data_IF_338275873817
#
_entry.id   IF_338275873817
#
_cell.length_a   1.000
_cell.length_b   1.000
_cell.length_c   1.000
_cell.angle_alpha   90.00
_cell.angle_beta   90.00
_cell.angle_gamma   90.00
#
_symmetry.space_group_name_H-M   'P 1'
#
loop_
_entity.id
_entity.type
_entity.pdbx_description
1 polymer ?
#
# COMPACT_ATOMS: atom_id res chain seq x y z
N UNK A 1 0.92 -23.19 -13.07
CA UNK A 1 1.47 -21.98 -12.59
C UNK A 1 2.07 -22.57 -10.75
N UNK A 2 3.16 -22.07 -10.38
CA UNK A 2 3.64 -23.13 -9.08
C UNK A 2 2.38 -22.69 -8.01
N UNK A 3 2.79 -22.97 -6.54
CA UNK A 3 1.95 -22.91 -5.77
C UNK A 3 3.22 -21.91 -4.73
N UNK A 4 3.57 -21.41 -5.44
CA UNK A 4 5.02 -20.49 -4.73
C UNK A 4 4.17 -19.13 -4.16
N UNK A 5 4.52 -18.38 -3.19
CA UNK A 5 4.20 -17.20 -2.93
C UNK A 5 5.07 -16.14 -3.50
N UNK A 6 5.17 -14.87 -3.59
CA UNK A 6 6.23 -13.94 -3.84
C UNK A 6 5.95 -12.98 -3.14
N UNK A 7 7.07 -11.87 -2.37
CA UNK A 7 6.89 -10.13 -2.50
C UNK A 7 7.35 -9.77 -3.35
N UNK A 8 6.32 -8.62 -3.55
CA UNK A 8 7.19 -7.64 -4.75
C UNK A 8 6.75 -6.33 -4.00
N UNK A 9 8.15 -5.49 -4.22
CA UNK A 9 8.61 -4.45 -3.58
C UNK A 9 7.82 -3.44 -4.98
N UNK A 10 6.82 -2.66 -5.09
CA UNK A 10 6.16 -1.79 -5.86
C UNK A 10 7.04 -0.52 -5.78
N UNK A 11 7.53 -0.24 -4.47
CA UNK A 11 8.38 0.89 -4.37
C UNK A 11 9.03 0.38 -3.02
N UNK A 12 10.27 1.31 -2.96
CA UNK A 12 11.65 0.99 -1.89
C UNK A 12 11.84 2.82 -1.99
N UNK A 13 11.24 3.84 -2.12
CA UNK A 13 11.42 5.24 -2.01
C UNK A 13 11.14 5.82 -0.53
N UNK A 14 11.90 6.81 -0.12
CA UNK A 14 10.99 7.74 0.70
C UNK A 14 10.02 8.37 0.56
N UNK A 15 9.23 8.98 1.16
CA UNK A 15 7.93 10.16 1.41
C UNK A 15 8.32 10.67 -0.22
N UNK A 16 9.60 11.17 -0.08
CA UNK A 16 9.64 11.92 -1.69
C UNK A 16 10.10 11.51 -2.73
N UNK A 17 10.34 9.99 -2.55
CA UNK A 17 10.16 9.38 -3.89
C UNK A 17 11.86 9.13 -4.48
N UNK A 18 12.63 8.60 -5.50
CA UNK A 18 13.70 8.83 -5.95
C UNK A 18 13.85 9.30 -7.73
N UNK A 19 13.75 10.18 -8.65
CA UNK A 19 14.46 11.25 -7.87
C UNK A 19 14.11 12.30 -7.05
N UNK A 20 14.38 12.82 -6.04
CA UNK A 20 14.66 14.05 -5.51
C UNK A 20 13.83 14.97 -6.67
N UNK A 21 13.10 15.77 -6.53
CA UNK A 21 12.63 17.06 -7.32
C UNK A 21 13.33 17.76 -7.33
N UNK A 22 13.59 18.30 -5.82
CA UNK A 22 14.53 19.48 -5.96
C UNK A 22 16.18 19.32 -6.18
N UNK A 23 16.38 17.96 -5.93
CA UNK A 23 18.01 17.80 -6.39
C UNK A 23 18.05 18.07 -8.02
N UNK A 24 16.66 18.12 -8.67
CA UNK A 24 16.70 18.15 -10.10
C UNK A 24 16.57 19.87 -10.35
N UNK A 25 15.89 20.39 -9.42
CA UNK A 25 15.34 21.78 -10.01
C UNK A 25 16.52 22.76 -9.60
N UNK A 26 16.80 22.08 -8.69
CA UNK A 26 18.48 22.50 -7.92
C UNK A 26 19.29 21.83 -7.64
N UNK A 27 20.61 21.10 -8.30
CA UNK A 27 21.20 20.91 -8.07
C UNK A 27 22.02 21.16 -7.26
N UNK A 28 22.74 20.00 -6.80
CA UNK A 28 23.96 20.59 -5.50
C UNK A 28 25.25 20.44 -6.98
N UNK A 29 26.20 21.07 -6.36
CA UNK A 29 27.51 20.93 -6.83
C UNK A 29 28.74 20.04 -6.17
N UNK A 30 29.24 19.07 -6.25
CA UNK A 30 28.83 18.40 -7.81
C UNK A 30 26.86 17.50 -7.98
N UNK A 31 26.67 17.10 -8.27
CA UNK A 31 25.31 16.77 -8.63
C UNK A 31 24.94 15.65 -7.55
N UNK A 32 23.86 15.36 -6.90
CA UNK A 32 23.74 14.16 -6.43
C UNK A 32 23.86 12.95 -7.02
N UNK A 33 24.66 11.59 -7.19
CA UNK A 33 24.43 10.95 -7.61
C UNK A 33 23.55 9.81 -7.85
N UNK A 34 22.90 9.84 -6.72
CA UNK A 34 21.84 8.56 -7.12
C UNK A 34 20.48 9.04 -7.69
N UNK A 35 19.97 10.42 -7.95
CA UNK A 35 19.31 11.34 -8.36
C UNK A 35 19.92 11.21 -9.94
N UNK A 36 20.86 11.67 -10.64
CA UNK A 36 21.11 11.61 -12.13
C UNK A 36 21.15 10.05 -12.09
N UNK A 37 21.48 9.32 -11.46
CA UNK A 37 21.44 7.64 -12.20
C UNK A 37 20.08 7.40 -11.84
N UNK A 38 19.12 7.86 -11.46
CA UNK A 38 17.68 7.56 -11.38
C UNK A 38 17.29 7.39 -12.55
N UNK A 39 17.80 8.76 -13.07
CA UNK A 39 17.12 9.01 -14.90
C UNK A 39 17.96 8.42 -15.88
N UNK A 40 19.08 7.44 -15.53
CA UNK A 40 20.05 7.35 -16.57
C UNK A 40 19.53 5.87 -17.13
N UNK A 41 18.09 5.25 -16.80
CA UNK A 41 17.78 4.03 -17.19
C UNK A 41 16.09 3.72 -17.28
N UNK A 42 15.58 3.36 -18.28
CA UNK A 42 14.17 3.15 -18.50
C UNK A 42 13.94 2.98 -16.36
N UNK A 43 12.32 3.73 -15.84
CA UNK A 43 12.15 3.24 -14.31
C UNK A 43 11.75 1.93 -14.30
N UNK A 44 11.06 1.38 -15.24
CA UNK A 44 11.46 -0.32 -14.98
C UNK A 44 12.77 -1.17 -15.12
N UNK A 45 13.44 -0.34 -15.31
CA UNK A 45 15.28 -1.31 -15.48
C UNK A 45 15.85 -0.33 -14.40
N UNK A 46 15.51 0.65 -13.81
CA UNK A 46 15.96 1.43 -13.12
C UNK A 46 16.24 0.96 -11.38
N UNK A 47 17.21 0.86 -10.94
CA UNK A 47 16.95 0.42 -9.06
C UNK A 47 17.48 1.75 -8.32
N UNK A 48 17.55 2.93 -8.99
CA UNK A 48 17.65 4.52 -8.95
C UNK A 48 16.33 5.24 -8.63
N UNK A 49 15.37 4.45 -9.52
CA UNK A 49 14.11 5.16 -9.51
C UNK A 49 13.26 4.48 -8.94
N UNK A 50 13.16 4.91 -7.65
CA UNK A 50 12.16 4.48 -6.52
C UNK A 50 10.68 5.28 -6.38
N UNK A 51 9.75 4.88 -6.43
CA UNK A 51 8.38 4.82 -6.13
C UNK A 51 8.10 4.64 -4.15
N UNK A 52 7.29 5.30 -3.73
CA UNK A 52 6.93 5.35 -2.68
C UNK A 52 6.87 3.69 -1.95
N UNK A 53 7.20 3.80 -0.75
CA UNK A 53 7.50 2.52 -0.36
C UNK A 53 5.86 1.63 -0.38
N UNK A 54 6.00 0.37 -0.88
CA UNK A 54 4.83 0.02 -0.99
C UNK A 54 5.13 -1.67 -1.24
N UNK A 55 4.70 -2.78 -0.28
CA UNK A 55 4.76 -4.57 -0.71
C UNK A 55 3.20 -4.75 -1.07
N UNK A 56 3.59 -5.72 -2.24
CA UNK A 56 2.37 -6.03 -2.78
C UNK A 56 2.82 -8.31 -2.30
N UNK A 57 1.83 -8.91 -1.71
CA UNK A 57 2.43 -10.01 -1.34
C UNK A 57 1.58 -10.58 -2.30
N UNK A 58 1.75 -11.90 -2.89
CA UNK A 58 1.16 -12.86 -3.43
C UNK A 58 1.10 -14.05 -2.83
N UNK A 59 0.13 -15.05 -3.16
CA UNK A 59 0.49 -16.21 -2.51
C UNK A 59 -0.66 -17.16 -2.57
N UNK A 60 -0.86 -18.29 -2.69
CA UNK A 60 -2.04 -19.36 -3.27
C UNK A 60 -2.55 -19.39 -2.07
N UNK A 61 -3.72 -19.54 -2.35
CA UNK A 61 -4.90 -19.90 -0.83
C UNK A 61 -5.29 -20.85 -1.11
N UNK A 62 -5.00 -21.67 -0.47
CA UNK A 62 -5.15 -23.33 -0.32
C UNK A 62 -6.37 -23.83 -0.20
N UNK A 63 -7.03 -23.05 0.81
CA UNK A 63 -8.79 -23.26 1.34
C UNK A 63 -9.54 -23.19 0.59
N UNK A 64 -9.75 -22.12 -0.68
CA UNK A 64 -10.33 -21.74 -1.79
C UNK A 64 -9.65 -21.88 -3.50
N UNK A 65 -8.43 -22.30 -3.16
CA UNK A 65 -7.60 -22.74 -4.54
C UNK A 65 -7.42 -21.72 -5.77
N UNK A 66 -7.60 -20.20 -4.89
CA UNK A 66 -7.34 -19.28 -5.98
C UNK A 66 -6.14 -17.94 -5.43
N UNK A 67 -5.54 -17.33 -6.34
CA UNK A 67 -4.08 -16.64 -6.21
C UNK A 67 -4.74 -14.82 -5.54
N UNK A 68 -3.99 -14.65 -4.31
CA UNK A 68 -4.41 -13.33 -3.48
C UNK A 68 -3.69 -12.91 -4.12
N UNK A 69 -3.77 -11.71 -3.49
CA UNK A 69 -3.12 -10.28 -3.65
C UNK A 69 -3.64 -9.32 -2.51
N UNK A 70 -2.86 -9.22 -1.51
CA UNK A 70 -2.65 -7.97 -0.30
C UNK A 70 -1.74 -7.10 -0.92
N UNK A 71 -2.49 -5.73 -0.91
CA UNK A 71 -1.56 -4.61 -1.08
C UNK A 71 -1.21 -3.84 0.13
N UNK A 72 0.15 -3.77 0.86
CA UNK A 72 0.51 -2.99 1.85
C UNK A 72 0.59 -1.62 1.33
N UNK A 73 0.10 -0.60 1.95
CA UNK A 73 0.19 0.96 1.20
C UNK A 73 -0.11 1.37 -0.25
N UNK A 74 -1.03 2.38 -0.44
CA UNK A 74 -1.55 2.68 -2.05
C UNK A 74 -0.80 4.17 -1.55
N UNK A 75 0.58 4.50 -1.69
CA UNK A 75 1.29 5.73 -1.93
C UNK A 75 1.12 6.77 -3.31
N UNK A 76 1.27 7.72 -3.01
CA UNK A 76 0.85 8.74 -4.20
C UNK A 76 1.60 8.20 -5.18
N UNK A 77 2.76 7.60 -5.57
CA UNK A 77 3.28 6.95 -6.99
C UNK A 77 2.63 5.50 -7.10
N UNK A 78 1.77 5.20 -6.37
CA UNK A 78 0.86 3.90 -6.94
C UNK A 78 0.57 3.86 -8.01
N UNK A 79 0.29 4.61 -9.56
CA UNK A 79 -0.14 4.32 -10.12
C UNK A 79 0.93 4.32 -10.99
N UNK A 80 2.21 4.57 -10.73
CA UNK A 80 3.46 4.70 -11.57
C UNK A 80 3.96 3.37 -10.87
N UNK A 81 3.88 3.03 -9.74
CA UNK A 81 4.71 1.79 -9.55
C UNK A 81 3.21 0.55 -10.66
N UNK A 82 2.55 0.73 -10.65
CA UNK A 82 1.57 -0.44 -11.82
C UNK A 82 2.04 -0.19 -12.99
N UNK A 83 2.31 0.99 -13.24
CA UNK A 83 2.92 1.41 -15.25
C UNK A 83 3.90 0.37 -14.61
N UNK A 84 5.21 0.32 -14.25
CA UNK A 84 6.72 -0.29 -14.18
C UNK A 84 6.86 -1.82 -14.03
N UNK A 85 5.63 -2.05 -12.73
CA UNK A 85 5.89 -3.36 -13.24
C UNK A 85 5.30 -3.96 -14.54
N UNK A 86 4.57 -3.24 -15.66
CA UNK A 86 3.64 -3.75 -16.31
C UNK A 86 2.91 -5.16 -16.28
N UNK A 87 1.89 -4.60 -15.01
CA UNK A 87 1.11 -5.59 -14.69
C UNK A 87 0.23 -6.70 -15.39
N UNK A 88 0.45 -7.72 -15.52
CA UNK A 88 -0.28 -8.76 -16.35
C UNK A 88 -1.64 -8.56 -16.05
N UNK A 89 -2.36 -8.13 -17.43
CA UNK A 89 -3.77 -8.85 -16.85
C UNK A 89 -4.97 -9.01 -15.69
N UNK A 90 -4.17 -10.47 -15.50
CA UNK A 90 -4.33 -11.26 -14.50
C UNK A 90 -4.64 -10.86 -13.07
N UNK A 91 -3.59 -9.59 -12.48
CA UNK A 91 -3.10 -9.05 -11.64
C UNK A 91 -3.75 -8.09 -10.82
N UNK A 92 -5.13 -7.48 -12.01
CA UNK A 92 -5.81 -6.52 -11.73
C UNK A 92 -6.80 -6.66 -10.64
N UNK A 93 -6.70 -7.32 -10.13
CA UNK A 93 -8.28 -7.10 -8.43
C UNK A 93 -7.15 -7.72 -7.58
N UNK A 94 -6.96 -6.64 -6.99
CA UNK A 94 -6.07 -6.57 -5.75
C UNK A 94 -7.14 -7.23 -4.34
N UNK A 95 -7.18 -8.28 -3.68
CA UNK A 95 -8.02 -8.85 -3.30
C UNK A 95 -8.24 -8.01 -2.00
N UNK A 96 -7.24 -7.57 -1.44
CA UNK A 96 -7.56 -6.82 0.23
C UNK A 96 -5.99 -5.46 0.06
N UNK A 97 -6.52 -4.77 0.72
CA UNK A 97 -5.44 -3.67 1.26
C UNK A 97 -5.15 -3.52 2.69
N UNK A 98 -4.12 -3.11 3.56
CA UNK A 98 -3.56 -2.83 4.51
C UNK A 98 -2.80 -1.49 4.27
N UNK A 99 -3.09 -1.02 5.18
CA UNK A 99 -2.79 0.40 5.48
C UNK A 99 -1.63 0.43 7.07
N UNK A 100 -0.31 0.38 6.69
CA UNK A 100 0.71 0.74 7.73
C UNK A 100 0.25 2.33 8.47
N UNK A 101 -0.13 2.99 8.05
CA UNK A 101 -0.56 4.30 8.37
C UNK A 101 -1.14 5.71 7.33
N UNK A 102 -1.40 6.52 8.06
CA UNK A 102 -2.26 7.65 7.21
C UNK A 102 -1.29 9.06 6.55
N UNK A 103 0.28 8.81 6.17
CA UNK A 103 0.82 9.15 5.61
C UNK A 103 0.58 9.53 3.75
N UNK A 104 0.60 10.87 3.44
CA UNK A 104 0.57 10.92 2.21
C UNK A 104 1.49 9.93 1.00
N UNK A 105 2.59 9.56 1.53
CA UNK A 105 3.37 8.20 1.01
C UNK A 105 3.35 6.99 1.48
N UNK A 106 1.92 6.75 1.97
CA UNK A 106 1.11 5.68 2.60
C UNK A 106 -0.20 5.90 1.59
N UNK A 107 -1.23 6.26 1.40
CA UNK A 107 -2.42 6.46 1.04
C UNK A 107 -2.81 7.20 -0.12
N UNK A 108 -2.08 8.41 -0.52
CA UNK A 108 -2.46 9.04 -1.61
C UNK A 108 -2.87 8.63 -2.95
N UNK A 109 -2.30 7.51 -3.10
CA UNK A 109 -2.49 6.63 -4.39
C UNK A 109 -4.06 5.91 -4.04
N UNK A 110 -5.15 5.75 -3.15
CA UNK A 110 -5.50 4.92 -3.12
C UNK A 110 -7.24 5.67 -4.10
N UNK A 111 -7.33 6.72 -4.44
CA UNK A 111 -7.89 7.35 -5.76
C UNK A 111 -7.72 6.88 -7.08
N UNK A 112 -6.65 6.10 -7.15
CA UNK A 112 -6.21 5.35 -8.37
C UNK A 112 -6.29 4.40 -8.36
N UNK A 113 -7.03 3.69 -6.99
CA UNK A 113 -7.26 1.65 -7.13
C UNK A 113 -8.64 1.56 -8.12
N UNK A 114 -9.53 2.45 -8.15
CA UNK A 114 -10.37 1.86 -9.23
C UNK A 114 -10.24 1.63 -10.50
N UNK A 115 -8.76 2.26 -10.73
CA UNK A 115 -8.21 1.35 -12.30
C UNK A 115 -7.95 0.39 -12.02
N UNK A 116 -7.98 -0.73 -11.20
CA UNK A 116 -7.52 -2.27 -11.06
C UNK A 116 -8.55 -2.67 -9.69
N UNK A 117 -9.80 -2.07 -9.52
CA UNK A 117 -10.83 -2.75 -9.46
C UNK A 117 -11.99 -3.13 -10.79
N UNK A 118 -12.95 -4.23 -10.23
CA UNK A 118 -13.74 -4.63 -11.23
C UNK A 118 -14.42 -3.28 -12.24
N UNK A 119 -14.45 -3.36 -13.03
CA UNK A 119 -15.41 -2.69 -13.82
C UNK A 119 -16.73 -2.85 -13.99
N UNK A 120 -17.55 -2.15 -13.83
CA UNK A 120 -18.89 -1.49 -13.80
C UNK A 120 -19.21 -0.75 -13.84
N UNK A 121 -19.86 -0.66 -15.20
CA UNK A 121 -20.09 0.58 -15.99
C UNK A 121 -21.77 1.60 -14.60
N UNK A 122 -22.17 0.80 -14.05
CA UNK A 122 -22.84 1.36 -13.19
C UNK A 122 -22.23 1.66 -11.84
N UNK A 123 -20.77 1.16 -11.48
CA UNK A 123 -20.09 1.06 -10.74
C UNK A 123 -20.31 0.47 -9.63
N UNK A 124 -21.42 -0.04 -9.95
CA UNK A 124 -21.96 -2.00 -8.77
C UNK A 124 -20.91 -2.93 -8.61
N UNK A 125 -19.78 -2.73 -7.59
CA UNK A 125 -19.03 -3.65 -7.26
C UNK A 125 -18.71 -4.39 -6.11
N UNK A 126 -18.73 -5.36 -5.55
CA UNK A 126 -18.29 -5.55 -4.30
C UNK A 126 -16.81 -4.60 -4.21
N UNK A 127 -17.21 -3.84 -3.07
CA UNK A 127 -16.12 -2.90 -2.38
C UNK A 127 -14.49 -3.38 -1.75
N UNK A 128 -13.50 -3.10 -2.51
CA UNK A 128 -12.22 -3.79 -1.87
C UNK A 128 -12.15 -3.59 -0.30
N UNK A 129 -11.89 -4.50 0.66
CA UNK A 129 -11.41 -4.42 1.97
C UNK A 129 -10.05 -3.92 2.09
N UNK A 130 -10.49 -2.76 3.22
CA UNK A 130 -9.16 -1.98 3.60
C UNK A 130 -8.74 -2.17 5.27
N UNK A 131 -7.76 -2.75 5.38
CA UNK A 131 -7.47 -2.65 7.16
C UNK A 131 -6.60 -1.50 7.43
N UNK A 132 -6.71 -1.01 8.30
CA UNK A 132 -5.96 0.38 9.14
C UNK A 132 -6.89 0.14 10.78
N UNK A 133 -5.66 0.97 11.47
CA UNK A 133 -6.29 1.61 12.40
C UNK A 133 -7.10 2.55 12.74
N UNK A 134 -8.02 2.63 14.14
CA UNK A 134 -9.21 3.70 14.39
C UNK A 134 -8.40 5.00 13.94
N UNK A 135 -7.35 5.03 14.09
CA UNK A 135 -6.24 6.61 14.00
C UNK A 135 -6.47 6.62 12.80
N UNK A 136 -5.82 6.14 11.55
CA UNK A 136 -5.55 6.27 10.58
C UNK A 136 -6.97 6.55 9.76
N UNK A 137 -7.95 5.50 10.85
CA UNK A 137 -9.77 5.68 9.82
C UNK A 137 -10.20 7.22 10.00
N UNK A 138 -9.77 7.39 10.90
CA UNK A 138 -10.45 9.00 11.65
C UNK A 138 -9.71 10.29 10.96
N UNK A 139 -8.48 10.32 9.99
CA UNK A 139 -7.79 10.34 9.32
C UNK A 139 -8.06 10.70 8.12
N UNK A 140 -8.71 9.28 7.41
CA UNK A 140 -8.72 8.84 6.15
C UNK A 140 -10.16 9.49 5.65
N UNK A 141 -11.26 9.69 6.91
CA UNK A 141 -12.30 10.95 6.76
C UNK A 141 -12.25 12.06 6.18
N UNK A 142 -11.24 12.65 6.67
CA UNK A 142 -10.76 14.06 6.60
C UNK A 142 -9.70 14.20 5.00
N UNK A 143 -8.88 12.95 5.05
CA UNK A 143 -8.80 13.55 3.38
C UNK A 143 -9.41 12.51 2.28
N UNK A 144 -9.90 11.99 2.52
CA UNK A 144 -10.74 11.20 1.70
C UNK A 144 -12.37 11.50 1.87
N UNK A 145 -12.78 12.31 2.22
CA UNK A 145 -14.22 12.08 2.93
C UNK A 145 -15.54 11.50 1.59
N UNK A 146 -14.70 11.72 0.07
CA UNK A 146 -15.80 10.91 -0.52
C UNK A 146 -15.35 8.94 -0.96
N UNK A 147 -14.39 9.12 -0.57
CA UNK A 147 -13.78 7.89 -0.16
C UNK A 147 -14.70 6.97 0.85
N UNK A 148 -15.07 7.60 1.85
CA UNK A 148 -15.80 7.31 3.23
C UNK A 148 -17.13 7.73 3.61
N UNK A 149 -17.48 8.50 2.86
CA UNK A 149 -18.99 8.85 3.10
C UNK A 149 -19.66 8.61 1.76
N UNK A 150 -19.92 7.95 1.52
CA UNK A 150 -20.96 7.65 0.42
C UNK A 150 -22.31 8.18 0.47
N UNK A 151 -22.28 9.42 0.30
CA UNK A 151 -23.93 9.97 0.19
C UNK A 151 -24.14 10.12 -1.70
N UNK A 152 -24.93 9.04 -1.74
CA UNK A 152 -26.01 9.00 -3.13
C UNK A 152 -27.01 10.03 -2.91
N UNK A 153 -26.97 11.19 -3.36
CA UNK A 153 -28.14 11.77 -3.40
C UNK A 153 -28.87 11.24 -4.78
N UNK A 154 -30.34 11.15 -4.82
CA UNK A 154 -30.80 10.90 -5.72
C UNK A 154 -30.93 11.89 -6.75
N UNK A 155 -30.43 11.21 -8.51
CA UNK A 155 -30.28 12.35 -9.37
C UNK A 155 -29.20 12.58 -9.66
N UNK A 156 -28.20 12.34 -8.59
CA UNK A 156 -26.72 12.33 -8.96
C UNK A 156 -26.06 11.42 -9.92
N UNK A 157 -25.04 12.48 -11.11
CA UNK A 157 -24.52 11.86 -12.16
C UNK A 157 -23.57 10.12 -11.34
N UNK A 158 -23.45 9.39 -12.23
CA UNK A 158 -22.81 8.33 -11.70
C UNK A 158 -21.21 8.97 -11.81
N UNK A 159 -20.45 8.65 -10.98
CA UNK A 159 -19.05 9.28 -10.53
C UNK A 159 -18.53 7.79 -10.29
N UNK A 160 -17.44 6.93 -11.03
CA UNK A 160 -16.71 6.28 -10.45
C UNK A 160 -15.55 6.75 -9.80
N UNK A 161 -15.94 6.60 -8.54
CA UNK A 161 -14.39 6.03 -7.57
C UNK A 161 -14.03 5.19 -7.42
N UNK A 162 -13.07 4.71 -6.53
CA UNK A 162 -12.95 3.57 -5.89
C UNK A 162 -13.61 3.29 -4.53
N UNK A 163 -13.88 2.14 -4.45
CA UNK A 163 -14.86 1.51 -3.66
C UNK A 163 -14.42 0.68 -2.91
N UNK A 164 -14.05 1.22 -1.45
CA UNK A 164 -13.48 0.63 0.02
C UNK A 164 -14.57 0.15 1.10
N UNK A 165 -14.66 -0.77 1.45
CA UNK A 165 -14.95 -1.63 2.88
C UNK A 165 -13.58 -1.17 4.18
N UNK A 166 -14.19 -0.46 4.87
CA UNK A 166 -13.21 -0.66 5.78
C UNK A 166 -12.92 -1.14 6.83
N UNK A 167 -12.31 -1.89 7.73
CA UNK A 167 -11.96 -2.51 8.80
C UNK A 167 -11.04 -2.24 9.54
N UNK A 168 -11.28 -1.66 10.83
CA UNK A 168 -10.56 -1.14 11.69
C UNK A 168 -10.03 -2.67 12.73
N UNK A 169 -8.82 -2.76 12.07
CA UNK A 169 -7.47 -3.59 13.04
C UNK A 169 -7.13 -2.80 14.74
N UNK A 170 -6.68 -4.12 15.60
CA UNK A 170 -6.08 -3.06 16.47
C UNK A 170 -4.95 -2.58 16.20
N UNK A 171 -4.09 -2.20 16.75
CA UNK A 171 -2.48 -1.64 16.78
C UNK A 171 -1.87 -2.41 17.64
N UNK A 172 -1.91 -4.15 18.17
CA UNK A 172 -1.54 -5.04 19.22
C UNK A 172 -0.77 -6.36 18.73
N UNK A 173 0.36 -6.31 18.68
CA UNK A 173 1.10 -8.30 18.40
C UNK A 173 -0.38 -9.07 18.85
N UNK A 174 -1.29 -8.75 20.24
CA UNK A 174 -1.94 -9.93 20.21
C UNK A 174 -3.34 -10.07 19.84
N UNK A 175 -3.59 -9.13 18.71
CA UNK A 175 -4.36 -9.14 17.90
C UNK A 175 -4.05 -9.45 16.65
N UNK A 176 -4.01 -10.61 15.98
CA UNK A 176 -3.93 -10.75 14.57
C UNK A 176 -5.23 -10.37 14.06
N UNK A 177 -5.05 -10.19 12.91
CA UNK A 177 -5.85 -10.16 11.65
C UNK A 177 -5.75 -11.11 10.79
N UNK A 178 -6.92 -11.33 10.20
CA UNK A 178 -7.18 -12.09 8.71
C UNK A 178 -7.30 -11.51 7.34
N UNK A 179 -6.32 -11.14 6.36
CA UNK A 179 -6.75 -10.40 5.37
C UNK A 179 -6.56 -11.61 4.40
N UNK A 180 -7.49 -11.92 3.05
CA UNK A 180 -8.13 -13.07 2.10
C UNK A 180 -7.48 -14.10 3.09
N UNK A 181 -7.57 -15.11 4.50
CA UNK A 181 -7.20 -16.32 4.77
C UNK A 181 -5.76 -15.26 5.02
N UNK A 182 -4.97 -15.00 4.95
CA UNK A 182 -3.45 -14.93 5.42
C UNK A 182 -3.62 -14.48 6.98
N UNK A 183 -3.10 -14.99 8.05
CA UNK A 183 -2.71 -14.27 9.46
C UNK A 183 -1.49 -12.91 9.38
N UNK A 184 -2.36 -11.95 9.94
CA UNK A 184 -1.27 -10.90 9.59
C UNK A 184 -1.36 -10.36 11.12
N UNK A 185 -0.01 -10.07 11.87
CA UNK A 185 0.07 -9.68 13.31
C UNK A 185 0.34 -8.56 13.21
N UNK A 186 -0.08 -7.34 13.63
CA UNK A 186 0.27 -6.07 13.74
C UNK A 186 1.35 -5.86 14.32
N UNK A 187 2.71 -4.83 14.16
CA UNK A 187 3.75 -4.55 14.67
C UNK A 187 3.53 -3.00 15.08
N UNK A 188 3.33 -2.79 16.34
CA UNK A 188 3.15 -1.61 16.29
C UNK A 188 4.59 -0.50 16.84
N UNK A 189 4.88 0.44 15.76
CA UNK A 189 6.22 1.29 15.62
C UNK A 189 6.22 1.96 15.93
N UNK A 190 6.92 3.14 16.76
CA UNK A 190 7.49 4.53 16.50
C UNK A 190 8.03 5.00 14.96
N UNK A 191 7.17 5.70 14.53
CA UNK A 191 7.66 6.52 13.68
C UNK A 191 7.95 8.16 13.60
N UNK A 192 9.12 8.70 14.33
CA UNK A 192 9.32 10.04 15.09
C UNK A 192 9.41 9.24 17.09
N UNK A 193 9.14 10.95 17.52
CA UNK A 193 9.35 10.38 19.43
C UNK A 193 7.82 10.26 19.38
N UNK A 194 6.47 10.90 19.31
CA UNK A 194 5.38 10.51 19.50
C UNK A 194 4.24 9.75 18.96
N UNK A 195 4.30 8.99 17.71
CA UNK A 195 3.90 8.62 16.72
C UNK A 195 3.91 6.84 16.50
N UNK A 196 3.04 6.42 16.44
CA UNK A 196 2.94 4.77 16.21
C UNK A 196 2.18 4.77 14.76
N UNK A 197 3.52 3.56 14.28
CA UNK A 197 2.59 3.10 12.38
C UNK A 197 2.65 1.89 12.93
N UNK A 198 2.26 0.71 12.12
CA UNK A 198 2.23 -0.86 11.67
C UNK A 198 3.38 -0.89 11.08
N UNK A 199 4.37 -1.96 11.44
CA UNK A 199 4.82 -2.84 10.92
C UNK A 199 3.80 -4.58 10.62
N UNK A 200 3.84 -5.20 9.73
CA UNK A 200 3.24 -6.86 9.69
C UNK A 200 4.09 -7.56 9.68
N UNK A 201 3.82 -8.70 10.83
CA UNK A 201 4.82 -9.87 10.60
C UNK A 201 3.80 -11.14 10.24
N UNK A 202 3.81 -11.82 8.86
CA UNK A 202 3.16 -12.86 8.17
C UNK A 202 3.98 -13.91 7.91
N UNK A 203 3.27 -14.93 7.30
CA UNK A 203 3.79 -16.36 6.37
C UNK A 203 4.21 -17.14 7.63
N UNK A 204 3.74 -18.95 7.37
CA UNK A 204 4.22 -19.62 8.33
C UNK A 204 5.01 -20.80 7.99
N UNK A 205 5.48 -21.01 6.65
CA UNK A 205 6.41 -21.62 6.32
C UNK A 205 8.06 -20.71 6.93
N UNK A 206 7.85 -19.63 5.66
CA UNK A 206 8.99 -18.50 6.38
C UNK A 206 8.11 -17.58 6.66
N UNK A 207 8.65 -17.07 7.96
CA UNK A 207 8.52 -16.05 8.87
C UNK A 207 8.62 -14.90 8.04
N UNK A 208 8.05 -13.42 7.64
CA UNK A 208 8.11 -12.17 7.26
C UNK A 208 7.85 -11.20 7.75
N UNK A 209 9.05 -10.30 8.63
CA UNK A 209 8.09 -9.22 9.03
C UNK A 209 8.56 -8.01 8.16
N UNK A 210 7.37 -7.28 7.55
CA UNK A 210 7.39 -6.16 6.46
C UNK A 210 7.23 -4.83 7.57
N UNK A 211 8.03 -4.08 7.92
CA UNK A 211 8.31 -2.72 8.58
C UNK A 211 9.16 -1.58 7.90
N UNK A 212 8.07 -0.53 7.51
CA UNK A 212 8.90 0.82 6.46
C UNK A 212 9.11 1.69 6.81
N UNK A 213 8.15 2.36 8.03
CA UNK A 213 8.93 3.67 8.56
C UNK A 213 8.78 3.49 10.02
N UNK A 214 10.40 3.60 10.16
CA UNK A 214 10.68 2.89 11.96
C UNK A 214 11.36 4.19 12.41
N UNK A 215 11.54 4.24 13.52
CA UNK A 215 12.81 4.91 13.89
C UNK A 215 12.95 4.31 15.37
N UNK A 216 12.34 3.58 16.03
CA UNK A 216 12.42 2.84 17.15
C UNK A 216 11.16 1.68 17.40
N UNK A 217 11.49 0.33 17.85
CA UNK A 217 11.04 -1.36 18.17
C UNK A 217 10.55 -0.86 19.53
N UNK A 218 9.50 -0.38 19.84
CA UNK A 218 8.80 -0.45 21.51
C UNK A 218 9.07 -2.03 22.14
N UNK A 219 9.18 -2.26 23.56
CA UNK A 219 9.72 -3.54 24.13
C UNK A 219 8.19 -4.24 23.85
N UNK A 220 6.90 -3.57 23.67
CA UNK A 220 6.18 -4.28 23.26
C UNK A 220 5.35 -5.17 21.77
N UNK A 221 6.94 -4.86 21.17
CA UNK A 221 6.76 -5.19 19.44
C UNK A 221 8.05 -6.15 19.46
N UNK A 222 8.78 -6.01 20.19
CA UNK A 222 9.97 -7.42 20.34
C UNK A 222 9.92 -8.32 20.77
N UNK A 223 9.56 -9.48 19.55
CA UNK A 223 9.05 -10.65 19.79
C UNK A 223 10.39 -11.94 19.98
#
# INVERSE_FOLDING_TARGET
>A
MGMESALIFLGTGSSGSVPSIRCLIDPSDPPCPVCTYSLSLPPHLNPNYRCNTSLLIEYYCQSDATRKYILIDAGKTFREAVLRFNMNPTLYVFSQIVLTHEHADAVLGLDDIRAVQPFSPTNDIDPTPIYLTQHSMDRMEKVFPYLVQKKHNEGQEIRRVAQFCWNIIADDCNQPFFASGLKLIPLPVMHGEDYICLGFLFGEKNRVAYISDVSRIPASTEY
#
